data_IF_496936691608
#
_entry.id   IF_496936691608
#
_cell.length_a   1.000
_cell.length_b   1.000
_cell.length_c   1.000
_cell.angle_alpha   90.00
_cell.angle_beta   90.00
_cell.angle_gamma   90.00
#
_symmetry.space_group_name_H-M   'P 1'
#
loop_
_entity.id
_entity.type
_entity.pdbx_description
1 polymer ?
#
# COMPACT_ATOMS: atom_id res chain seq x y z
N UNK A 1 44.15 71.84 15.05
CA UNK A 1 42.81 71.47 14.47
C UNK A 1 42.92 70.62 13.56
N UNK A 2 42.52 69.15 14.58
CA UNK A 2 42.92 67.71 13.59
C UNK A 2 40.84 67.54 13.62
N UNK A 3 40.43 67.41 12.37
CA UNK A 3 39.83 67.13 11.81
C UNK A 3 39.60 65.42 11.69
N UNK A 4 39.03 64.82 12.55
CA UNK A 4 38.94 62.85 12.95
C UNK A 4 37.60 63.04 12.53
N UNK A 5 37.74 62.59 11.07
CA UNK A 5 36.52 61.98 10.29
C UNK A 5 36.15 60.44 10.40
N UNK A 6 34.94 60.72 11.24
CA UNK A 6 34.29 59.42 11.54
C UNK A 6 34.13 58.26 10.62
N UNK A 7 34.77 57.10 10.13
CA UNK A 7 35.10 56.37 9.22
C UNK A 7 34.18 54.88 10.24
N UNK A 8 33.73 55.03 11.32
CA UNK A 8 33.21 53.98 12.16
C UNK A 8 31.83 53.69 11.73
N UNK A 9 30.97 54.57 11.01
CA UNK A 9 29.58 54.67 10.66
C UNK A 9 29.00 54.30 9.16
N UNK A 10 30.24 53.88 8.46
CA UNK A 10 29.72 53.66 7.36
C UNK A 10 30.46 51.98 6.59
N UNK A 11 31.09 51.37 7.92
CA UNK A 11 31.13 50.23 7.37
C UNK A 11 29.38 49.28 8.45
N UNK A 12 28.80 49.61 9.07
CA UNK A 12 27.80 48.87 9.74
C UNK A 12 26.04 48.66 8.33
N UNK A 13 26.78 49.52 7.61
CA UNK A 13 25.57 49.17 6.52
C UNK A 13 25.76 48.27 5.38
N UNK A 14 26.75 47.85 5.18
CA UNK A 14 26.83 46.79 4.14
C UNK A 14 26.85 45.37 4.00
N UNK A 15 26.61 44.88 5.67
CA UNK A 15 26.37 43.85 6.05
C UNK A 15 24.76 43.15 6.03
N UNK A 16 23.66 43.84 5.40
CA UNK A 16 22.89 44.13 6.02
C UNK A 16 21.63 43.09 4.23
N UNK A 17 22.82 42.75 3.50
CA UNK A 17 21.64 42.03 2.55
C UNK A 17 22.29 40.96 1.67
N UNK A 18 21.65 40.17 2.16
CA UNK A 18 22.20 38.60 1.88
C UNK A 18 20.49 38.09 1.50
N UNK A 19 20.50 37.94 0.36
CA UNK A 19 19.04 37.66 -0.75
C UNK A 19 19.31 36.02 -0.07
N UNK A 20 18.24 35.68 1.03
CA UNK A 20 17.32 34.67 0.93
C UNK A 20 16.86 34.40 -0.13
N UNK A 21 17.82 33.37 -0.61
CA UNK A 21 17.12 32.51 -1.61
C UNK A 21 16.14 31.41 -1.02
N UNK A 22 14.87 31.88 -1.05
CA UNK A 22 13.90 30.85 -1.14
C UNK A 22 13.82 30.30 -1.76
N UNK A 23 14.96 28.91 -2.10
CA UNK A 23 14.46 27.42 -2.97
C UNK A 23 13.10 27.54 -2.81
N UNK A 24 11.91 27.41 -3.31
CA UNK A 24 10.79 27.19 -3.43
C UNK A 24 11.08 25.24 -4.11
N UNK A 25 10.91 24.64 -3.52
CA UNK A 25 11.15 22.96 -3.56
C UNK A 25 9.44 22.95 -4.60
N UNK A 26 9.98 22.82 -6.05
CA UNK A 26 9.31 22.77 -6.67
C UNK A 26 8.50 21.41 -6.25
N UNK A 27 7.82 21.12 -5.47
CA UNK A 27 6.82 19.39 -5.42
C UNK A 27 6.12 19.60 -7.05
N UNK A 28 6.92 18.84 -7.83
CA UNK A 28 6.16 19.14 -8.98
C UNK A 28 5.88 17.51 -8.82
N UNK A 29 4.40 17.40 -8.86
CA UNK A 29 4.02 15.48 -9.04
C UNK A 29 4.79 15.12 -10.28
N UNK A 30 5.33 13.93 -10.24
CA UNK A 30 5.89 13.49 -11.28
C UNK A 30 4.88 13.30 -12.31
N UNK A 31 5.23 13.46 -13.34
CA UNK A 31 4.48 13.23 -14.63
C UNK A 31 4.44 12.20 -15.40
N UNK A 32 3.71 10.82 -14.40
CA UNK A 32 4.13 9.80 -14.25
C UNK A 32 2.73 9.17 -14.08
N UNK A 33 2.33 7.81 -14.86
CA UNK A 33 1.30 6.60 -14.14
C UNK A 33 1.62 5.75 -13.12
N UNK A 34 1.15 5.84 -12.20
CA UNK A 34 1.37 5.36 -10.71
C UNK A 34 -0.04 4.56 -10.35
N UNK A 35 -0.03 3.31 -9.32
CA UNK A 35 -0.82 2.50 -9.00
C UNK A 35 -0.43 3.27 -7.41
N UNK A 36 -1.81 2.65 -7.10
CA UNK A 36 -1.97 2.98 -5.40
C UNK A 36 -2.96 2.05 -4.79
N UNK A 37 -3.06 1.88 -3.66
CA UNK A 37 -3.57 1.28 -2.76
C UNK A 37 -3.26 1.72 -1.18
N UNK A 38 -4.46 1.70 -0.16
CA UNK A 38 -3.89 1.71 0.93
C UNK A 38 -3.19 0.72 1.41
N UNK A 39 -3.62 -0.55 1.76
CA UNK A 39 -3.02 -1.98 1.93
C UNK A 39 -1.79 -2.65 1.21
N UNK A 40 -0.71 -2.12 1.21
CA UNK A 40 0.46 -2.63 0.99
C UNK A 40 0.76 -3.91 1.78
N UNK A 41 0.81 -4.31 2.69
CA UNK A 41 1.19 -5.44 3.31
C UNK A 41 -0.05 -5.86 4.36
N UNK A 42 -0.43 -6.96 3.89
CA UNK A 42 -1.58 -7.99 5.02
C UNK A 42 -1.39 -9.06 5.62
N UNK A 43 -1.72 -9.28 6.88
CA UNK A 43 -1.81 -10.53 7.29
C UNK A 43 -3.57 -11.46 7.01
N UNK A 44 -3.31 -12.70 6.80
CA UNK A 44 -4.22 -13.52 6.26
C UNK A 44 -3.95 -14.88 6.87
N UNK A 45 -5.21 -15.67 6.77
CA UNK A 45 -5.18 -16.80 6.59
C UNK A 45 -5.06 -18.47 5.55
N UNK A 46 -4.61 -19.21 5.95
CA UNK A 46 -4.66 -19.99 4.47
C UNK A 46 -6.32 -20.42 4.12
N UNK A 47 -6.72 -20.34 2.73
CA UNK A 47 -7.77 -20.32 2.19
C UNK A 47 -8.93 -18.53 2.33
N UNK A 48 -8.07 -17.66 2.62
CA UNK A 48 -8.81 -16.33 2.62
C UNK A 48 -9.13 -16.26 1.35
N UNK A 49 -9.48 -15.16 0.95
CA UNK A 49 -9.74 -14.47 0.08
C UNK A 49 -8.82 -13.00 -0.08
N UNK A 50 -8.59 -12.21 -0.93
CA UNK A 50 -7.71 -10.94 -0.74
C UNK A 50 -8.67 -10.02 -1.68
N UNK A 51 -9.68 -8.57 -1.63
CA UNK A 51 -9.84 -7.97 -2.56
C UNK A 51 -9.04 -6.67 -2.20
N UNK A 52 -8.18 -6.53 -3.07
CA UNK A 52 -7.50 -4.97 -3.26
C UNK A 52 -8.33 -4.18 -3.93
N UNK A 53 -8.61 -2.84 -3.93
CA UNK A 53 -8.89 -1.47 -4.13
C UNK A 53 -7.79 -1.04 -4.86
N UNK A 54 -7.57 -0.91 -6.37
CA UNK A 54 -6.44 0.24 -6.89
C UNK A 54 -6.49 0.90 -7.73
N UNK A 55 -6.08 2.15 -7.67
CA UNK A 55 -6.25 3.00 -8.46
C UNK A 55 -4.93 3.40 -9.18
N UNK A 56 -5.53 3.39 -10.78
CA UNK A 56 -4.22 3.99 -11.70
C UNK A 56 -4.64 5.09 -12.07
N UNK A 57 -3.95 6.17 -11.25
CA UNK A 57 -3.69 7.62 -12.27
C UNK A 57 -2.72 7.88 -12.82
N UNK A 58 -3.38 8.48 -13.74
CA UNK A 58 -2.77 8.80 -14.91
C UNK A 58 -2.50 10.48 -14.70
N UNK A 59 -0.96 10.56 -13.95
CA UNK A 59 -0.74 12.43 -13.91
C UNK A 59 -0.15 12.83 -15.19
N UNK A 60 0.20 12.01 -16.58
CA UNK A 60 0.51 12.77 -17.38
C UNK A 60 -0.57 13.72 -18.17
N UNK A 61 0.03 13.85 -19.38
CA UNK A 61 -1.19 14.73 -20.36
C UNK A 61 -1.75 14.01 -21.42
N UNK A 62 -1.40 12.76 -21.65
CA UNK A 62 -2.22 11.95 -22.54
C UNK A 62 -2.38 10.90 -21.83
N UNK A 63 -3.55 10.42 -23.12
CA UNK A 63 -4.17 9.05 -23.01
C UNK A 63 -3.34 7.77 -22.48
N UNK A 64 -3.42 7.27 -21.56
CA UNK A 64 -2.67 6.17 -21.18
C UNK A 64 -3.84 4.81 -21.17
N UNK A 65 -2.92 3.61 -21.85
CA UNK A 65 -3.35 2.53 -22.08
C UNK A 65 -2.15 1.51 -21.47
N UNK A 66 -3.35 1.23 -20.51
CA UNK A 66 -1.93 0.02 -19.58
C UNK A 66 -2.40 -0.77 -19.66
N UNK A 67 -1.24 -2.19 -19.82
CA UNK A 67 -1.67 -3.75 -19.85
C UNK A 67 -1.47 -3.77 -18.12
N UNK A 68 -2.75 -4.84 -17.90
CA UNK A 68 -2.69 -4.89 -16.57
C UNK A 68 -1.74 -6.53 -16.49
N UNK A 69 -0.96 -6.94 -15.21
CA UNK A 69 -0.57 -7.85 -15.04
C UNK A 69 -0.01 -8.39 -13.84
N UNK A 70 0.29 -9.66 -12.60
CA UNK A 70 0.85 -9.81 -11.75
C UNK A 70 1.55 -10.45 -11.76
N UNK A 71 2.94 -10.26 -10.91
CA UNK A 71 3.81 -11.23 -11.21
C UNK A 71 4.37 -11.40 -10.04
N UNK A 72 5.08 -12.87 -9.45
CA UNK A 72 5.69 -12.90 -8.43
C UNK A 72 4.67 -14.10 -7.46
N UNK A 73 3.47 -14.09 -7.87
CA UNK A 73 2.35 -15.16 -7.29
C UNK A 73 2.99 -16.39 -7.82
N UNK A 74 2.79 -17.49 -6.95
CA UNK A 74 2.75 -18.94 -7.22
C UNK A 74 1.57 -19.40 -7.81
N UNK A 75 1.78 -19.95 -9.10
CA UNK A 75 0.79 -20.92 -9.93
C UNK A 75 -0.62 -21.27 -8.90
N UNK A 76 -0.26 -22.01 -7.59
CA UNK A 76 -1.57 -22.08 -7.17
C UNK A 76 -2.33 -20.91 -6.13
N UNK A 77 -1.93 -19.89 -6.30
CA UNK A 77 -2.30 -18.98 -5.81
C UNK A 77 -3.80 -18.16 -7.36
N UNK A 78 -4.31 -18.36 -7.30
CA UNK A 78 -5.67 -17.45 -8.37
C UNK A 78 -5.79 -15.98 -8.02
N UNK A 79 -5.78 -15.37 -9.03
CA UNK A 79 -5.92 -14.17 -9.20
C UNK A 79 -6.70 -13.99 -10.18
N UNK A 80 -7.81 -12.68 -9.97
CA UNK A 80 -8.13 -12.09 -11.04
C UNK A 80 -8.31 -10.63 -11.13
N UNK A 81 -8.25 -10.16 -11.83
CA UNK A 81 -8.57 -8.00 -12.18
C UNK A 81 -9.63 -8.31 -13.23
N UNK A 82 -10.49 -7.21 -12.34
CA UNK A 82 -12.24 -6.90 -12.74
C UNK A 82 -11.99 -5.49 -12.52
N UNK A 83 -12.94 -4.96 -13.03
CA UNK A 83 -13.56 -3.23 -12.92
C UNK A 83 -14.85 -3.59 -13.61
N UNK A 84 -16.28 -2.87 -12.98
CA UNK A 84 -17.47 -2.35 -13.62
C UNK A 84 -17.80 -4.09 -14.18
N UNK A 85 -17.71 -5.14 -12.89
CA UNK A 85 -18.07 -6.71 -13.54
C UNK A 85 -17.04 -7.45 -14.78
N UNK A 86 -16.49 -6.86 -15.49
CA UNK A 86 -15.59 -7.22 -16.13
C UNK A 86 -14.10 -7.69 -16.39
N UNK A 87 -13.67 -8.91 -16.53
CA UNK A 87 -12.17 -9.12 -16.35
C UNK A 87 -11.53 -8.73 -17.42
N UNK A 88 -10.52 -7.71 -16.33
CA UNK A 88 -9.93 -7.20 -17.07
C UNK A 88 -8.28 -7.61 -17.81
N UNK A 89 -7.51 -7.05 -18.50
CA UNK A 89 -5.73 -7.66 -18.66
C UNK A 89 -5.44 -5.95 -19.51
N UNK A 90 -6.20 -4.78 -19.69
CA UNK A 90 -5.72 -3.79 -20.11
C UNK A 90 -7.20 -2.77 -19.74
N UNK A 91 -6.54 -1.60 -18.92
CA UNK A 91 -7.18 -0.03 -18.69
C UNK A 91 -6.81 0.76 -19.41
N UNK A 92 -7.96 1.76 -20.02
CA UNK A 92 -7.34 3.47 -20.77
C UNK A 92 -7.81 4.41 -19.08
N UNK A 93 -7.28 5.20 -19.00
CA UNK A 93 -7.03 6.47 -18.08
C UNK A 93 -7.06 7.33 -18.78
N UNK A 94 -7.85 8.40 -19.17
CA UNK A 94 -7.38 9.84 -19.92
C UNK A 94 -6.19 10.68 -18.87
N UNK A 95 -6.05 11.77 -19.50
CA UNK A 95 -4.87 12.51 -18.73
C UNK A 95 -5.61 13.55 -17.66
N UNK A 96 -5.02 13.17 -16.49
CA UNK A 96 -5.39 13.48 -15.18
C UNK A 96 -6.16 13.54 -14.63
N UNK A 97 -6.38 11.86 -15.13
CA UNK A 97 -7.57 11.16 -14.43
C UNK A 97 -7.09 9.87 -13.47
N UNK A 98 -8.17 9.29 -12.83
CA UNK A 98 -7.93 7.96 -11.99
C UNK A 98 -8.88 7.15 -12.55
N UNK A 99 -8.59 5.62 -12.57
CA UNK A 99 -9.71 4.16 -13.03
C UNK A 99 -8.98 3.79 -11.61
N UNK A 100 -10.39 2.88 -11.08
CA UNK A 100 -10.10 2.26 -10.09
C UNK A 100 -10.57 0.60 -10.70
N UNK A 101 -9.79 -0.15 -10.56
CA UNK A 101 -10.03 -1.65 -10.48
C UNK A 101 -9.84 -2.71 -9.17
N UNK A 102 -10.70 -3.82 -9.14
CA UNK A 102 -9.83 -4.76 -8.34
C UNK A 102 -9.27 -5.80 -8.42
N UNK A 103 -8.49 -6.34 -8.02
CA UNK A 103 -7.47 -7.20 -7.77
C UNK A 103 -7.87 -8.18 -6.65
N UNK A 104 -8.60 -9.57 -7.33
CA UNK A 104 -8.87 -10.19 -6.33
C UNK A 104 -7.93 -11.77 -6.23
N UNK A 105 -7.54 -12.19 -4.61
CA UNK A 105 -6.24 -13.27 -4.42
C UNK A 105 -6.91 -13.72 -3.65
N UNK A 106 -6.94 -15.26 -4.24
CA UNK A 106 -7.37 -16.39 -3.90
C UNK A 106 -5.76 -17.17 -2.99
N UNK A 107 -5.55 -16.96 -1.25
CA UNK A 107 -4.78 -18.13 -1.17
C UNK A 107 -5.25 -18.93 -0.63
N UNK A 108 -4.32 -19.76 -1.39
CA UNK A 108 -4.53 -21.67 -1.29
C UNK A 108 -4.49 -21.90 0.44
N UNK A 109 -5.45 -23.11 0.03
CA UNK A 109 -5.90 -23.50 1.51
C UNK A 109 -4.31 -24.49 2.29
N UNK A 110 -3.58 -24.95 1.45
CA UNK A 110 -2.24 -25.65 1.71
C UNK A 110 -1.35 -24.64 1.09
N UNK A 111 -1.07 -23.90 2.31
CA UNK A 111 0.03 -23.01 1.95
C UNK A 111 1.12 -22.93 3.00
N UNK A 112 2.38 -22.54 2.99
CA UNK A 112 2.90 -22.60 4.16
C UNK A 112 2.95 -21.39 4.92
N UNK A 113 3.10 -21.18 6.10
CA UNK A 113 3.61 -20.00 6.72
C UNK A 113 4.41 -19.30 6.56
N UNK A 114 4.26 -17.93 5.96
CA UNK A 114 5.73 -17.13 5.51
C UNK A 114 4.98 -15.75 5.12
N UNK A 115 5.97 -14.60 4.54
CA UNK A 115 5.29 -14.00 3.53
C UNK A 115 6.11 -13.96 2.14
N UNK A 116 4.57 -13.58 1.39
CA UNK A 116 4.81 -13.74 -0.09
C UNK A 116 4.90 -12.47 -0.23
N UNK A 117 5.54 -12.07 -1.76
CA UNK A 117 5.85 -10.88 -2.17
C UNK A 117 4.86 -10.91 -3.77
N UNK A 118 4.51 -10.30 -4.06
CA UNK A 118 4.07 -9.93 -5.67
C UNK A 118 4.04 -8.64 -6.39
N UNK A 119 4.02 -8.34 -7.14
CA UNK A 119 4.11 -7.00 -8.01
C UNK A 119 3.11 -7.03 -8.83
N UNK A 120 1.96 -5.74 -8.77
CA UNK A 120 0.81 -5.41 -10.27
C UNK A 120 1.97 -4.59 -11.11
N UNK A 121 1.49 -5.08 -11.64
CA UNK A 121 2.12 -3.96 -12.81
C UNK A 121 0.52 -3.23 -14.05
N UNK A 122 0.49 -2.23 -14.42
CA UNK A 122 -0.13 -1.42 -15.54
C UNK A 122 0.75 -0.82 -16.29
N UNK A 123 1.44 -1.07 -17.46
CA UNK A 123 1.93 -0.71 -18.41
C UNK A 123 3.36 -0.84 -17.41
N UNK A 124 4.30 0.39 -17.32
CA UNK A 124 5.64 0.81 -16.52
C UNK A 124 5.07 0.80 -15.10
N UNK A 125 3.98 1.22 -14.56
CA UNK A 125 3.72 1.38 -13.62
C UNK A 125 3.96 0.13 -12.78
N UNK A 126 4.24 0.55 -11.18
CA UNK A 126 4.35 -1.01 -10.51
C UNK A 126 3.66 -0.51 -9.02
N UNK A 127 3.16 -1.86 -8.48
CA UNK A 127 2.74 -1.60 -7.06
C UNK A 127 3.34 -3.02 -6.56
N UNK A 128 4.34 -3.05 -5.18
CA UNK A 128 4.66 -4.36 -4.57
C UNK A 128 3.67 -4.19 -3.77
N UNK A 129 3.16 -5.68 -3.15
CA UNK A 129 2.59 -6.06 -2.45
C UNK A 129 2.67 -7.31 -1.67
N UNK A 130 2.84 -7.16 -0.34
CA UNK A 130 2.97 -7.98 1.11
C UNK A 130 1.67 -8.90 1.57
N UNK A 131 2.16 -9.94 1.65
CA UNK A 131 0.72 -11.14 2.35
C UNK A 131 1.74 -11.98 2.60
N UNK A 132 1.33 -11.61 4.22
CA UNK A 132 1.83 -13.40 5.43
C UNK A 132 0.52 -13.97 6.06
N UNK A 133 1.00 -14.69 5.55
CA UNK A 133 0.59 -15.71 5.95
C UNK A 133 0.54 -16.42 7.23
N UNK A 134 -0.81 -16.24 8.20
CA UNK A 134 0.16 -17.04 9.80
C UNK A 134 -1.29 -18.12 10.01
N UNK A 135 -1.53 -18.57 10.69
CA UNK A 135 -2.26 -19.64 11.43
C UNK A 135 -3.14 -18.89 12.27
N UNK A 136 -4.30 -19.43 12.18
CA UNK A 136 -5.49 -18.78 12.81
C UNK A 136 -5.32 -19.12 14.28
N UNK A 137 -5.00 -18.65 14.93
CA UNK A 137 -5.51 -18.77 16.52
C UNK A 137 -6.56 -19.82 16.67
N UNK A 138 -5.64 -21.27 17.04
CA UNK A 138 -7.45 -22.18 17.24
C UNK A 138 -7.38 -21.97 18.65
N UNK A 139 -8.04 -21.11 19.17
CA UNK A 139 -8.61 -21.30 20.52
C UNK A 139 -9.53 -22.41 21.00
N UNK A 140 -8.17 -23.76 21.53
CA UNK A 140 -9.28 -24.69 22.15
C UNK A 140 -9.68 -24.32 22.96
N UNK A 141 -10.83 -23.76 23.14
CA UNK A 141 -11.93 -23.93 24.57
C UNK A 141 -11.89 -25.69 25.16
N UNK A 142 -11.21 -25.82 25.97
CA UNK A 142 -11.17 -27.13 26.72
C UNK A 142 -12.33 -27.11 27.31
N UNK A 143 -13.67 -27.69 26.93
CA UNK A 143 -14.78 -27.69 27.78
C UNK A 143 -14.27 -28.51 29.34
N UNK A 144 -14.07 -28.12 30.16
CA UNK A 144 -13.76 -28.98 31.54
C UNK A 144 -15.04 -29.29 32.16
N UNK A 145 -16.08 -30.32 31.78
CA UNK A 145 -17.18 -30.46 32.33
C UNK A 145 -16.42 -30.79 34.04
N UNK A 146 -16.61 -30.00 34.50
CA UNK A 146 -16.69 -30.93 36.10
C UNK A 146 -17.94 -31.15 36.53
N UNK A 147 -18.10 -32.53 36.41
CA UNK A 147 -19.40 -33.05 36.88
C UNK A 147 -19.07 -33.66 38.14
N UNK A 148 -19.85 -33.12 39.06
CA UNK A 148 -19.68 -34.06 40.34
C UNK A 148 -20.59 -35.04 40.50
N UNK A 149 -20.05 -36.10 40.80
CA UNK A 149 -20.28 -37.18 41.27
C UNK A 149 -21.46 -37.46 42.35
N UNK A 150 -22.71 -37.44 41.90
CA UNK A 150 -23.61 -37.42 42.81
C UNK A 150 -24.01 -39.10 42.70
N UNK A 151 -23.19 -40.09 43.95
CA UNK A 151 -23.58 -41.07 44.36
C UNK A 151 -25.20 -40.71 45.44
N UNK A 152 -25.77 -41.39 44.44
CA UNK A 152 -27.35 -41.97 45.11
C UNK A 152 -27.19 -42.90 45.71
N UNK A 153 -27.37 -42.41 47.48
CA UNK A 153 -27.25 -43.38 48.57
C UNK A 153 -28.82 -43.95 48.54
N UNK A 154 -29.00 -45.16 48.13
CA UNK A 154 -30.24 -45.45 48.30
C UNK A 154 -30.16 -47.16 49.35
N UNK A 155 -30.80 -46.33 50.18
CA UNK A 155 -31.64 -46.88 51.62
C UNK A 155 -33.31 -47.52 51.39
N UNK A 156 -33.07 -48.57 51.32
CA UNK A 156 -34.50 -49.59 51.44
C UNK A 156 -35.12 -49.27 53.02
#
# INVERSE_FOLDING_TARGET
MTMRTNYFLLLAILLGMIPMNYTHANDSIPKSVILYTPYTKISVSPGASIDYSIDLINNTDQLTNANLSVSGLSSSWKHEMKSGGWSLSQLSVLPKEKKTFNLKVEVPLKVNKGNYHFVVYAGNAKLPLDVVVAQKGTYQTEFTTDQPNMQGNSKS
#
